data_IF_340894090195
#
_entry.id   IF_340894090195
#
_cell.length_a   1.000
_cell.length_b   1.000
_cell.length_c   1.000
_cell.angle_alpha   90.00
_cell.angle_beta   90.00
_cell.angle_gamma   90.00
#
_symmetry.space_group_name_H-M   'P 1'
#
loop_
_entity.id
_entity.type
_entity.pdbx_description
1 polymer ?
#
# COMPACT_ATOMS: atom_id res chain seq x y z
N UNK A 1 -10.61 -3.11 -28.74
CA UNK A 1 -10.22 -1.79 -28.33
C UNK A 1 -9.43 -1.20 -27.20
N UNK A 2 -8.48 -1.03 -27.47
CA UNK A 2 -7.36 -0.33 -26.40
C UNK A 2 -7.67 1.19 -26.53
N UNK A 3 -7.08 2.34 -25.09
CA UNK A 3 -7.10 3.68 -25.39
C UNK A 3 -6.22 4.11 -26.70
N UNK A 4 -5.10 3.53 -27.03
CA UNK A 4 -4.52 3.71 -28.09
C UNK A 4 -5.62 3.73 -29.32
N UNK A 5 -6.36 2.83 -29.18
CA UNK A 5 -7.31 2.25 -31.26
C UNK A 5 -8.50 3.00 -30.80
N UNK A 6 -8.92 3.97 -29.60
CA UNK A 6 -10.23 3.88 -29.82
C UNK A 6 -10.45 5.61 -30.13
N UNK A 7 -11.91 5.52 -30.70
CA UNK A 7 -12.44 6.87 -31.24
C UNK A 7 -12.61 7.78 -29.83
N UNK A 8 -12.45 8.82 -30.51
CA UNK A 8 -12.47 10.45 -29.45
C UNK A 8 -13.63 10.38 -28.38
N UNK A 9 -15.08 9.88 -29.09
CA UNK A 9 -16.10 9.95 -28.54
C UNK A 9 -16.41 8.90 -27.59
N UNK A 10 -15.73 7.73 -28.07
CA UNK A 10 -15.81 6.51 -26.93
C UNK A 10 -14.22 6.71 -25.86
N UNK A 11 -13.56 7.80 -26.10
CA UNK A 11 -12.56 8.46 -25.21
C UNK A 11 -13.45 9.50 -24.65
N UNK A 12 -14.23 9.93 -24.64
CA UNK A 12 -14.77 10.97 -24.26
C UNK A 12 -15.58 10.61 -23.25
N UNK A 13 -16.70 9.44 -23.66
CA UNK A 13 -17.49 8.51 -22.56
C UNK A 13 -16.60 7.99 -21.30
N UNK A 14 -15.54 7.70 -21.39
CA UNK A 14 -14.62 6.83 -20.52
C UNK A 14 -14.13 7.71 -20.02
N UNK A 15 -13.68 8.86 -20.11
CA UNK A 15 -13.32 10.04 -19.21
C UNK A 15 -14.04 10.41 -18.28
N UNK A 16 -15.58 10.80 -18.70
CA UNK A 16 -16.85 11.10 -17.71
C UNK A 16 -16.90 9.90 -16.54
N UNK A 17 -17.06 8.72 -17.29
CA UNK A 17 -16.94 7.30 -16.22
C UNK A 17 -16.25 7.51 -15.47
N UNK A 18 -14.68 7.84 -15.30
CA UNK A 18 -13.50 7.33 -14.89
C UNK A 18 -13.62 8.87 -13.91
N UNK A 19 -13.79 9.94 -14.22
CA UNK A 19 -13.75 11.11 -13.81
C UNK A 19 -14.51 10.56 -11.98
N UNK A 20 -15.44 10.66 -12.37
CA UNK A 20 -16.67 9.78 -11.59
C UNK A 20 -16.66 9.28 -10.28
N UNK A 21 -16.01 8.21 -10.90
CA UNK A 21 -15.46 6.57 -10.16
C UNK A 21 -13.82 7.03 -8.96
N UNK A 22 -13.01 8.07 -9.71
CA UNK A 22 -12.24 8.90 -9.39
C UNK A 22 -13.37 10.04 -8.29
N UNK A 23 -13.65 10.48 -8.48
CA UNK A 23 -14.68 11.45 -7.54
C UNK A 23 -15.62 10.19 -6.07
N UNK A 24 -15.70 9.25 -6.60
CA UNK A 24 -15.87 8.55 -5.48
C UNK A 24 -15.31 7.95 -4.60
N UNK A 25 -13.86 7.96 -5.14
CA UNK A 25 -12.81 7.11 -4.71
C UNK A 25 -12.14 8.06 -3.36
N UNK A 26 -11.74 9.17 -3.94
CA UNK A 26 -11.71 10.36 -3.23
C UNK A 26 -12.77 10.54 -2.24
N UNK A 27 -13.83 10.60 -2.01
CA UNK A 27 -14.51 10.98 -1.18
C UNK A 27 -14.59 9.77 -0.02
N UNK A 28 -13.52 8.46 -0.47
CA UNK A 28 -13.43 7.73 0.82
C UNK A 28 -12.56 8.03 1.75
N UNK A 29 -11.96 8.96 1.74
CA UNK A 29 -10.77 9.38 2.36
C UNK A 29 -9.86 8.55 2.83
N UNK A 30 -9.17 7.35 2.04
CA UNK A 30 -8.08 6.43 2.56
C UNK A 30 -6.76 7.22 2.34
N UNK A 31 -6.66 6.73 3.39
CA UNK A 31 -4.98 6.81 3.76
C UNK A 31 -4.30 5.69 3.79
N UNK A 32 -3.78 5.20 2.46
CA UNK A 32 -2.91 3.61 2.17
C UNK A 32 -1.88 4.09 1.68
N UNK A 33 -0.67 3.21 2.27
CA UNK A 33 0.56 3.48 1.25
C UNK A 33 1.14 2.13 0.70
N UNK A 34 1.40 2.51 -0.47
CA UNK A 34 1.85 1.64 -1.46
C UNK A 34 3.31 1.94 -1.87
N UNK A 35 4.52 2.47 -0.47
CA UNK A 35 5.59 2.99 -1.11
C UNK A 35 6.82 1.77 -0.43
N UNK A 36 5.99 1.16 0.47
CA UNK A 36 6.65 0.16 1.05
C UNK A 36 7.51 -0.81 0.61
N UNK A 37 8.68 -1.18 0.26
CA UNK A 37 9.42 -1.83 0.03
C UNK A 37 10.35 -2.88 1.32
N UNK A 38 9.46 -2.67 2.14
CA UNK A 38 10.03 -3.81 3.74
C UNK A 38 9.26 -5.10 3.25
N UNK A 39 9.18 -5.88 4.17
CA UNK A 39 8.32 -7.21 4.73
C UNK A 39 7.29 -6.62 5.14
N UNK A 40 6.06 -7.32 5.18
CA UNK A 40 4.95 -7.19 6.44
C UNK A 40 5.38 -7.72 7.79
N UNK A 41 4.56 -7.28 8.93
CA UNK A 41 5.04 -7.91 10.08
C UNK A 41 4.67 -9.43 10.10
N UNK A 42 3.73 -10.22 9.38
CA UNK A 42 3.49 -11.91 8.98
C UNK A 42 4.67 -12.05 8.53
N UNK A 43 5.20 -11.34 7.30
CA UNK A 43 6.60 -12.12 7.31
C UNK A 43 7.78 -11.74 7.66
N UNK A 44 8.05 -11.17 8.93
CA UNK A 44 8.87 -10.97 10.02
C UNK A 44 8.78 -11.86 10.86
N UNK A 45 7.12 -12.25 11.61
CA UNK A 45 7.18 -13.34 12.41
C UNK A 45 7.63 -14.70 12.35
N UNK A 46 7.37 -15.03 11.16
CA UNK A 46 7.89 -16.09 10.89
C UNK A 46 9.65 -16.67 11.11
N UNK A 47 10.22 -15.10 11.12
CA UNK A 47 12.00 -15.30 11.75
C UNK A 47 12.01 -15.15 13.48
N UNK A 48 10.87 -14.92 14.13
CA UNK A 48 11.38 -14.60 15.57
C UNK A 48 11.44 -15.86 16.62
N UNK A 49 11.28 -17.33 16.04
CA UNK A 49 11.95 -18.18 16.56
C UNK A 49 13.88 -18.22 16.50
N UNK A 50 14.13 -17.56 15.39
CA UNK A 50 15.35 -17.59 15.43
C UNK A 50 16.01 -16.41 16.12
N UNK A 51 15.31 -15.21 16.44
CA UNK A 51 16.20 -14.30 17.19
C UNK A 51 16.63 -14.30 18.55
N UNK A 52 15.80 -15.83 19.24
CA UNK A 52 15.95 -16.22 20.21
C UNK A 52 16.50 -14.98 21.71
N UNK A 53 17.83 -14.24 21.85
CA UNK A 53 17.67 -13.50 22.79
C UNK A 53 16.82 -12.01 23.16
N UNK A 54 16.39 -12.03 22.08
CA UNK A 54 15.12 -10.42 21.81
C UNK A 54 13.90 -11.05 22.52
N UNK A 55 13.18 -11.94 22.90
CA UNK A 55 12.57 -12.44 23.57
C UNK A 55 11.11 -11.74 22.95
N UNK A 56 11.09 -11.21 21.72
CA UNK A 56 10.09 -10.56 20.95
C UNK A 56 9.87 -9.14 21.47
N UNK A 57 10.96 -8.08 22.04
CA UNK A 57 11.13 -6.89 22.01
C UNK A 57 11.68 -6.35 20.65
N UNK A 58 11.03 -5.85 20.09
CA UNK A 58 10.78 -5.86 18.40
C UNK A 58 10.95 -3.75 18.80
N UNK A 59 9.98 -3.53 19.32
CA UNK A 59 9.13 -2.08 19.45
C UNK A 59 10.63 -0.99 20.01
N UNK A 60 10.51 0.29 19.55
CA UNK A 60 11.45 0.78 19.77
C UNK A 60 10.56 1.75 21.24
N UNK A 61 11.14 2.86 22.04
CA UNK A 61 10.68 3.25 22.62
C UNK A 61 9.20 4.69 22.12
N UNK A 62 10.26 4.89 20.52
CA UNK A 62 9.06 5.83 19.70
C UNK A 62 8.32 4.91 18.74
N UNK A 63 7.76 3.56 19.32
CA UNK A 63 6.79 2.66 18.39
C UNK A 63 7.30 1.76 17.52
N UNK A 64 8.43 1.84 16.72
CA UNK A 64 8.86 2.01 15.67
C UNK A 64 9.05 0.24 15.89
N UNK A 65 9.07 -0.74 14.67
CA UNK A 65 9.63 -2.14 14.79
C UNK A 65 10.94 -2.13 13.92
N UNK A 66 12.05 -2.44 14.74
CA UNK A 66 13.47 -1.98 14.59
C UNK A 66 13.78 -3.25 13.34
N UNK A 67 13.10 -4.00 13.38
CA UNK A 67 13.07 -5.49 12.31
C UNK A 67 13.08 -4.78 11.28
N UNK A 68 12.63 -3.69 10.64
CA UNK A 68 11.89 -3.11 9.52
C UNK A 68 13.20 -2.10 9.02
N UNK A 69 14.24 -2.17 9.70
CA UNK A 69 15.65 -0.91 9.91
C UNK A 69 15.04 0.35 10.18
N UNK A 70 14.26 0.29 11.37
CA UNK A 70 14.07 1.68 12.26
C UNK A 70 13.27 2.79 11.68
N UNK A 71 12.39 2.28 10.99
CA UNK A 71 11.73 3.32 10.06
C UNK A 71 11.54 3.50 8.82
#
# INVERSE_FOLDING_TARGET
>A
VTLTSDTKDNLTIQERALAARYAELKNKGLKLDLTRGKPSPEQLALADPLDGSLNNDYISPDGTDVRNYGG
#
